data_IF_862968666287
#
_entry.id   IF_862968666287
#
_cell.length_a   1.000
_cell.length_b   1.000
_cell.length_c   1.000
_cell.angle_alpha   90.00
_cell.angle_beta   90.00
_cell.angle_gamma   90.00
#
_symmetry.space_group_name_H-M   'P 1'
#
loop_
_entity.id
_entity.type
_entity.pdbx_description
1 polymer ?
#
# COMPACT_ATOMS: atom_id res chain seq x y z
N UNK A 1 -20.10 -7.30 -18.09
CA UNK A 1 -20.40 -7.69 -19.30
C UNK A 1 -19.77 -9.22 -20.33
N UNK A 2 -18.42 -8.55 -20.47
CA UNK A 2 -17.25 -9.78 -20.68
C UNK A 2 -16.34 -10.36 -19.87
N UNK A 3 -17.03 -10.73 -18.59
CA UNK A 3 -16.29 -11.48 -17.87
C UNK A 3 -15.20 -10.53 -16.80
N UNK A 4 -15.26 -9.69 -16.65
CA UNK A 4 -14.62 -8.66 -16.18
C UNK A 4 -13.12 -8.93 -15.90
N UNK A 5 -12.24 -8.83 -14.57
CA UNK A 5 -10.83 -9.24 -14.27
C UNK A 5 -10.57 -10.55 -14.80
N UNK A 6 -11.81 -11.36 -14.58
CA UNK A 6 -11.42 -13.19 -14.69
C UNK A 6 -11.22 -13.51 -16.25
N UNK A 7 -11.84 -12.65 -16.98
CA UNK A 7 -11.60 -13.26 -18.43
C UNK A 7 -10.54 -12.25 -18.80
N UNK A 8 -10.10 -10.94 -18.40
CA UNK A 8 -9.10 -10.75 -18.69
C UNK A 8 -7.70 -11.52 -17.95
N UNK A 9 -7.74 -12.26 -16.70
CA UNK A 9 -6.51 -12.73 -16.24
C UNK A 9 -6.77 -14.16 -17.41
N UNK A 10 -8.08 -14.48 -17.54
CA UNK A 10 -7.32 -15.80 -18.63
C UNK A 10 -7.25 -15.80 -20.38
N UNK A 11 -7.14 -14.17 -20.61
CA UNK A 11 -6.42 -13.87 -21.38
C UNK A 11 -5.46 -13.24 -21.29
N UNK A 12 -4.57 -12.84 -20.11
CA UNK A 12 -3.11 -12.34 -19.96
C UNK A 12 -2.66 -13.54 -19.78
N UNK A 13 -2.65 -14.99 -20.19
CA UNK A 13 -1.99 -16.11 -19.96
C UNK A 13 -1.18 -16.49 -21.41
N UNK A 14 -2.16 -16.73 -22.63
CA UNK A 14 -1.58 -16.48 -23.59
C UNK A 14 -1.28 -15.53 -24.69
N UNK A 15 -1.58 -14.63 -23.84
CA UNK A 15 -0.96 -13.07 -24.19
C UNK A 15 -0.01 -11.88 -23.43
N UNK A 16 1.28 -13.08 -23.29
CA UNK A 16 2.25 -12.58 -22.23
C UNK A 16 3.13 -11.21 -22.73
N UNK A 17 2.59 -10.68 -21.95
CA UNK A 17 3.05 -8.97 -21.69
C UNK A 17 2.12 -7.93 -21.99
N UNK A 18 0.73 -8.16 -22.49
CA UNK A 18 -0.35 -7.41 -22.91
C UNK A 18 -1.03 -7.10 -21.41
N UNK A 19 -1.05 -5.85 -21.51
CA UNK A 19 -1.31 -5.10 -20.23
C UNK A 19 -3.25 -4.81 -20.66
N UNK A 20 -3.90 -4.68 -19.84
CA UNK A 20 -5.04 -4.30 -20.03
C UNK A 20 -5.75 -2.81 -19.32
N UNK A 21 -6.44 -1.97 -20.03
CA UNK A 21 -6.97 -1.01 -19.38
C UNK A 21 -8.81 -0.90 -19.64
N UNK A 22 -8.66 -1.51 -18.93
CA UNK A 22 -10.92 -1.89 -19.21
C UNK A 22 -11.60 -0.30 -17.98
N UNK A 23 -12.34 -0.40 -19.32
CA UNK A 23 -13.37 1.06 -19.40
C UNK A 23 -14.80 1.00 -18.90
N UNK A 24 -15.12 -0.34 -18.69
CA UNK A 24 -16.68 -0.77 -18.33
C UNK A 24 -16.45 -1.30 -16.71
N UNK A 25 -17.34 -0.99 -16.20
CA UNK A 25 -18.35 -1.61 -15.35
C UNK A 25 -16.79 -1.55 -13.75
N UNK A 26 -15.83 -0.72 -14.05
CA UNK A 26 -15.18 0.08 -13.14
C UNK A 26 -15.60 1.16 -12.23
N UNK A 27 -15.71 1.21 -11.10
CA UNK A 27 -16.17 2.18 -10.22
C UNK A 27 -15.49 2.37 -8.71
N UNK A 28 -16.05 2.92 -8.03
CA UNK A 28 -15.05 3.46 -6.63
C UNK A 28 -15.01 2.33 -5.88
N UNK A 29 -15.76 1.12 -6.00
CA UNK A 29 -16.15 0.48 -4.85
C UNK A 29 -14.64 -1.01 -5.64
N UNK A 30 -14.64 -1.28 -6.68
CA UNK A 30 -13.43 -2.08 -7.04
C UNK A 30 -12.78 -2.03 -7.97
N UNK A 31 -12.45 -0.55 -7.96
CA UNK A 31 -11.10 -0.13 -8.89
C UNK A 31 -10.00 -0.28 -8.03
N UNK A 32 -9.51 -0.52 -6.51
CA UNK A 32 -8.14 -1.18 -5.84
C UNK A 32 -8.32 -2.28 -6.63
N UNK A 33 -8.96 -3.14 -6.67
CA UNK A 33 -8.97 -4.94 -6.81
C UNK A 33 -8.45 -4.81 -8.38
N UNK A 34 -9.30 -4.27 -9.57
CA UNK A 34 -8.51 -3.90 -10.64
C UNK A 34 -7.52 -3.34 -10.61
N UNK A 35 -6.77 -2.49 -10.09
CA UNK A 35 -5.39 -1.93 -10.49
C UNK A 35 -4.37 -2.83 -9.47
N UNK A 36 -4.76 -3.47 -8.38
CA UNK A 36 -3.66 -4.22 -7.83
C UNK A 36 -3.41 -5.74 -8.87
N UNK A 37 -4.27 -6.05 -10.08
CA UNK A 37 -4.57 -7.20 -10.70
C UNK A 37 -2.85 -6.78 -11.66
N UNK A 38 -1.84 -7.85 -11.80
CA UNK A 38 -0.44 -7.70 -12.73
C UNK A 38 -0.80 -7.28 -14.05
N UNK A 39 -2.05 -7.89 -14.85
CA UNK A 39 -2.20 -7.26 -15.82
C UNK A 39 -2.67 -5.78 -16.18
N UNK A 40 -3.19 -5.65 -15.33
CA UNK A 40 -3.73 -4.27 -15.31
C UNK A 40 -2.87 -3.23 -15.76
N UNK A 41 -3.07 -2.44 -16.56
CA UNK A 41 -2.34 -1.26 -16.84
C UNK A 41 -2.50 -0.17 -16.03
N UNK A 42 -3.58 0.56 -16.42
CA UNK A 42 -4.64 1.75 -16.39
C UNK A 42 -6.29 1.10 -15.90
N UNK A 43 -7.29 2.16 -15.41
CA UNK A 43 -8.43 1.54 -15.34
C UNK A 43 -8.96 3.36 -15.99
N UNK A 44 -10.50 2.72 -16.54
CA UNK A 44 -11.39 4.55 -16.83
C UNK A 44 -12.42 3.67 -16.70
N UNK A 45 -13.23 5.14 -16.39
CA UNK A 45 -14.72 4.55 -15.59
C UNK A 45 -15.50 6.25 -15.92
N UNK A 46 -16.57 6.26 -16.21
CA UNK A 46 -17.72 7.33 -16.41
C UNK A 46 -18.04 7.88 -15.14
N UNK A 47 -17.97 6.83 -13.88
CA UNK A 47 -18.24 7.77 -12.81
C UNK A 47 -17.52 8.64 -12.38
N UNK A 48 -16.47 9.24 -12.32
CA UNK A 48 -15.31 10.53 -12.12
C UNK A 48 -15.82 11.36 -12.75
N UNK A 49 -16.44 11.75 -13.97
CA UNK A 49 -16.98 12.83 -14.60
C UNK A 49 -18.52 12.46 -15.57
N UNK A 50 -19.71 12.62 -14.76
CA UNK A 50 -21.06 12.60 -15.43
C UNK A 50 -21.55 13.39 -16.48
N UNK A 51 -22.11 13.27 -17.86
CA UNK A 51 -22.82 14.49 -18.63
C UNK A 51 -23.21 15.63 -17.58
N UNK A 52 -24.33 15.27 -16.79
CA UNK A 52 -24.84 16.15 -15.67
C UNK A 52 -24.05 16.82 -14.76
N UNK A 53 -22.90 16.31 -14.45
CA UNK A 53 -22.17 17.36 -13.72
C UNK A 53 -21.49 17.94 -14.11
N UNK A 54 -20.34 17.91 -15.71
CA UNK A 54 -20.76 18.80 -16.71
C UNK A 54 -21.34 19.80 -16.85
N UNK A 55 -22.32 19.60 -17.51
CA UNK A 55 -23.78 20.11 -17.60
C UNK A 55 -23.73 21.54 -16.52
N UNK A 56 -23.84 21.02 -15.36
CA UNK A 56 -24.11 21.85 -14.32
C UNK A 56 -22.99 22.49 -13.73
N UNK A 57 -21.71 22.34 -14.38
CA UNK A 57 -20.50 23.55 -14.21
C UNK A 57 -20.02 22.47 -12.17
N UNK A 58 -19.97 21.02 -12.11
CA UNK A 58 -19.76 20.68 -10.85
C UNK A 58 -18.44 20.33 -10.48
N UNK A 59 -17.57 21.65 -11.39
CA UNK A 59 -16.08 20.87 -11.16
C UNK A 59 -15.44 20.52 -9.86
N UNK A 60 -16.05 21.05 -8.87
CA UNK A 60 -15.30 20.62 -7.84
C UNK A 60 -15.50 19.20 -7.31
N UNK A 61 -17.24 18.68 -7.19
CA UNK A 61 -17.42 17.19 -7.51
C UNK A 61 -16.73 16.25 -7.97
N UNK A 62 -16.52 16.89 -9.19
CA UNK A 62 -15.65 16.33 -10.45
C UNK A 62 -13.84 15.74 -9.82
N UNK A 63 -13.27 16.86 -9.28
CA UNK A 63 -12.34 16.93 -8.48
C UNK A 63 -12.32 15.77 -7.42
N UNK A 64 -13.12 16.06 -6.47
CA UNK A 64 -13.06 15.17 -5.34
C UNK A 64 -13.80 13.89 -5.76
N UNK A 65 -14.34 13.19 -6.55
CA UNK A 65 -14.49 11.90 -7.41
C UNK A 65 -12.58 11.34 -7.36
N UNK A 66 -12.27 12.18 -8.67
CA UNK A 66 -11.38 12.42 -9.14
C UNK A 66 -10.19 11.57 -7.73
N UNK A 67 -9.80 12.62 -7.00
CA UNK A 67 -9.04 12.21 -5.77
C UNK A 67 -9.53 10.91 -5.19
N UNK A 68 -10.47 10.86 -4.71
CA UNK A 68 -11.36 9.45 -4.23
C UNK A 68 -10.72 8.12 -5.11
N UNK A 69 -11.28 8.70 -6.61
CA UNK A 69 -10.92 7.52 -7.15
C UNK A 69 -9.10 7.12 -6.50
N UNK A 70 -8.32 8.05 -7.07
CA UNK A 70 -6.66 7.96 -6.57
C UNK A 70 -6.68 7.04 -5.87
N UNK A 71 -7.01 7.43 -4.64
CA UNK A 71 -6.25 6.84 -2.87
C UNK A 71 -7.25 5.93 -2.96
N UNK A 72 -8.66 5.21 -3.75
CA UNK A 72 -8.69 4.02 -3.66
C UNK A 72 -7.92 3.18 -4.47
N UNK A 73 -7.52 3.82 -5.77
CA UNK A 73 -6.33 3.08 -6.79
C UNK A 73 -5.28 2.69 -5.84
N UNK A 74 -4.60 3.54 -4.85
CA UNK A 74 -3.35 3.73 -4.10
C UNK A 74 -4.09 2.39 -2.96
N UNK A 75 -5.45 2.35 -2.26
CA UNK A 75 -5.29 1.51 -1.74
C UNK A 75 -4.61 1.76 -0.49
N UNK A 76 -3.95 2.92 0.02
CA UNK A 76 -3.14 2.94 1.66
C UNK A 76 -4.08 2.64 2.76
N UNK A 77 -3.12 1.67 3.24
CA UNK A 77 -4.05 1.01 4.80
C UNK A 77 -2.58 1.03 5.86
N UNK A 78 -3.01 1.16 6.96
CA UNK A 78 -2.02 0.65 8.55
C UNK A 78 -1.94 -1.01 8.13
N UNK A 79 -0.67 -1.56 7.75
CA UNK A 79 0.13 -2.88 8.29
C UNK A 79 0.16 -3.54 9.44
N UNK A 80 1.04 -2.37 9.93
CA UNK A 80 2.01 -2.68 11.29
C UNK A 80 2.02 -1.43 11.77
N UNK A 81 2.62 -1.32 13.01
CA UNK A 81 3.59 -0.20 13.88
C UNK A 81 4.97 -1.12 14.34
N UNK A 82 5.69 -0.64 13.70
CA UNK A 82 7.14 -1.23 14.68
C UNK A 82 7.94 -0.72 15.49
N UNK A 83 8.45 -1.14 16.43
CA UNK A 83 8.25 -0.60 17.89
C UNK A 83 10.24 -1.16 17.66
N UNK A 84 11.04 -0.24 18.09
CA UNK A 84 12.37 -0.09 18.51
C UNK A 84 12.91 -0.47 19.71
N UNK A 85 13.18 -2.43 19.97
CA UNK A 85 14.19 -2.93 20.78
C UNK A 85 15.58 -2.74 21.16
N UNK A 86 16.32 -2.40 22.19
CA UNK A 86 17.52 -2.47 22.25
C UNK A 86 18.57 -3.74 21.62
N UNK A 87 17.43 -4.89 21.81
CA UNK A 87 18.24 -6.19 21.39
C UNK A 87 17.13 -7.42 21.41
N UNK A 88 17.44 -8.30 20.70
CA UNK A 88 16.86 -9.77 20.16
C UNK A 88 15.67 -10.34 21.51
N UNK A 89 16.20 -10.04 23.04
CA UNK A 89 15.90 -10.79 24.05
C UNK A 89 14.41 -9.36 24.55
N UNK A 90 14.73 -8.49 24.38
CA UNK A 90 13.84 -7.37 24.98
C UNK A 90 12.22 -7.68 23.83
N UNK A 91 13.27 -7.49 23.10
CA UNK A 91 12.22 -7.37 21.83
C UNK A 91 11.26 -8.65 21.70
N UNK A 92 11.85 -9.88 21.97
CA UNK A 92 10.86 -11.33 22.65
C UNK A 92 9.72 -10.69 23.80
N UNK A 93 10.81 -10.37 24.72
CA UNK A 93 9.60 -10.42 26.05
C UNK A 93 8.96 -8.88 25.92
N UNK A 94 8.85 -8.36 25.06
CA UNK A 94 7.36 -7.20 24.99
C UNK A 94 6.54 -7.84 23.73
N UNK A 95 7.08 -8.67 22.57
CA UNK A 95 6.27 -9.26 22.09
C UNK A 95 5.45 -10.42 23.07
N UNK A 96 5.77 -11.18 24.19
CA UNK A 96 5.29 -12.12 25.12
C UNK A 96 4.56 -11.34 25.99
N UNK A 97 4.51 -9.94 26.45
CA UNK A 97 3.84 -9.02 27.04
C UNK A 97 2.78 -8.99 26.34
N UNK A 98 2.46 -8.30 25.29
CA UNK A 98 1.28 -8.16 24.64
C UNK A 98 0.41 -9.39 24.06
N UNK A 99 1.60 -10.39 23.84
CA UNK A 99 0.99 -11.90 24.42
C UNK A 99 -0.15 -12.05 25.44
N UNK A 100 0.49 -12.15 26.58
CA UNK A 100 0.23 -12.40 27.68
C UNK A 100 -1.17 -11.63 27.89
N UNK A 101 -1.11 -10.06 27.83
CA UNK A 101 -2.05 -8.71 28.22
C UNK A 101 -3.56 -9.39 26.94
N UNK A 102 -3.17 -9.45 26.35
CA UNK A 102 -4.38 -9.07 24.52
C UNK A 102 -4.01 -11.06 23.56
N UNK A 103 -3.54 -11.86 23.89
CA UNK A 103 -3.93 -13.09 23.28
C UNK A 103 -3.07 -13.05 21.63
N UNK A 104 -2.18 -12.02 21.12
CA UNK A 104 -2.05 -11.64 20.11
C UNK A 104 -1.11 -12.75 19.44
N UNK A 105 -0.60 -13.26 19.88
CA UNK A 105 0.37 -14.61 19.11
C UNK A 105 1.35 -14.24 19.00
N UNK A 106 2.63 -14.90 19.57
CA UNK A 106 4.30 -14.13 19.47
C UNK A 106 4.30 -15.02 18.19
N UNK A 107 5.04 -14.38 16.79
CA UNK A 107 5.54 -14.79 15.88
C UNK A 107 7.33 -14.73 15.50
N UNK A 108 8.13 -15.45 16.00
CA UNK A 108 9.92 -15.00 15.92
C UNK A 108 10.24 -14.42 14.07
N UNK A 109 10.81 -13.48 13.90
CA UNK A 109 11.22 -13.11 12.74
C UNK A 109 12.92 -13.03 12.97
N UNK A 110 13.36 -12.76 11.80
CA UNK A 110 14.89 -12.83 11.79
C UNK A 110 15.46 -11.33 12.28
N UNK A 111 15.06 -10.35 11.79
CA UNK A 111 15.38 -8.73 12.60
C UNK A 111 14.67 -8.62 13.21
N UNK A 112 13.05 -8.97 13.47
CA UNK A 112 12.19 -8.49 14.60
C UNK A 112 11.57 -10.02 14.55
N UNK A 113 10.47 -9.25 15.73
CA UNK A 113 9.23 -10.26 16.40
C UNK A 113 8.13 -9.49 16.22
N UNK A 114 6.94 -10.46 16.10
CA UNK A 114 5.79 -9.71 16.13
C UNK A 114 4.37 -10.43 17.15
N UNK A 115 4.04 -9.59 17.54
CA UNK A 115 3.01 -9.64 18.24
C UNK A 115 1.29 -9.23 17.24
N UNK A 116 0.97 -10.89 17.06
CA UNK A 116 0.17 -10.84 16.18
C UNK A 116 0.54 -10.56 14.34
N UNK A 117 -0.27 -9.70 13.97
CA UNK A 117 -0.06 -9.44 12.84
C UNK A 117 0.59 -7.50 12.74
N UNK A 118 0.12 -7.16 13.73
CA UNK A 118 0.07 -5.42 13.89
C UNK A 118 0.99 -5.20 14.09
N UNK A 119 1.84 -5.24 15.39
CA UNK A 119 2.67 -5.11 15.90
C UNK A 119 4.32 -5.78 16.06
N UNK A 120 5.22 -5.07 15.00
CA UNK A 120 6.54 -5.19 14.81
C UNK A 120 7.51 -5.07 15.66
N UNK A 121 8.27 -5.54 16.25
CA UNK A 121 9.19 -5.47 17.56
C UNK A 121 10.45 -5.69 16.92
N UNK A 122 11.20 -4.72 16.34
CA UNK A 122 12.78 -4.98 15.78
C UNK A 122 13.76 -5.33 17.33
N UNK A 123 14.62 -6.17 16.73
CA UNK A 123 15.64 -6.91 17.81
C UNK A 123 17.13 -6.13 17.60
N UNK A 124 17.15 -4.80 17.19
CA UNK A 124 17.88 -3.80 17.32
C UNK A 124 17.52 -2.30 17.18
N UNK A 125 17.79 -1.12 17.45
CA UNK A 125 17.08 -0.16 16.68
C UNK A 125 17.41 0.19 14.88
N UNK A 126 16.47 0.67 14.55
CA UNK A 126 16.01 1.19 13.22
C UNK A 126 15.86 2.40 13.07
N UNK A 127 15.28 2.38 11.66
CA UNK A 127 15.04 3.83 11.25
C UNK A 127 13.56 4.41 12.25
N UNK A 128 13.97 5.91 12.30
CA UNK A 128 12.75 6.29 13.46
C UNK A 128 13.27 6.33 14.80
N UNK A 129 13.38 7.48 15.52
CA UNK A 129 13.71 7.02 16.74
C UNK A 129 12.48 6.21 18.35
N UNK A 130 11.11 6.71 17.27
CA UNK A 130 9.76 5.88 18.08
C UNK A 130 9.38 4.72 17.53
N UNK A 131 10.38 4.37 16.22
CA UNK A 131 10.34 3.22 15.45
C UNK A 131 9.65 3.66 14.47
N UNK A 132 8.67 2.55 13.64
CA UNK A 132 8.57 2.65 11.85
C UNK A 132 6.28 2.47 11.57
N UNK A 133 6.39 3.13 11.04
CA UNK A 133 5.10 2.60 11.06
C UNK A 133 4.58 2.14 9.02
N UNK A 134 4.25 1.10 8.88
CA UNK A 134 4.31 0.55 7.74
C UNK A 134 3.00 0.74 6.73
N UNK A 135 2.82 1.04 6.06
CA UNK A 135 1.81 1.73 4.80
C UNK A 135 1.23 0.52 3.45
N UNK A 136 0.38 -0.07 4.06
CA UNK A 136 0.40 -1.01 2.89
C UNK A 136 -0.66 -0.01 1.29
N UNK A 137 0.17 -0.75 0.03
CA UNK A 137 -0.18 -0.07 -0.87
C UNK A 137 -0.72 -1.33 -1.98
N UNK A 138 -1.38 -1.04 -2.96
CA UNK A 138 -1.98 -1.96 -4.39
C UNK A 138 -0.12 -1.85 -5.11
N UNK A 139 0.25 -0.94 -5.21
CA UNK A 139 1.60 -0.50 -6.06
C UNK A 139 2.84 0.10 -5.14
N UNK A 140 3.38 -0.37 -4.68
CA UNK A 140 4.45 0.67 -4.21
C UNK A 140 5.23 1.46 -5.40
N UNK A 141 5.43 1.26 -6.46
CA UNK A 141 5.70 2.57 -7.50
C UNK A 141 4.94 3.37 -8.39
N UNK A 142 3.61 3.23 -8.29
CA UNK A 142 2.73 3.88 -8.05
C UNK A 142 2.60 5.11 -6.73
N UNK A 143 2.78 4.70 -5.72
CA UNK A 143 2.64 5.25 -4.32
C UNK A 143 3.82 6.12 -4.32
N UNK A 144 4.88 5.73 -4.45
CA UNK A 144 6.21 6.23 -5.04
C UNK A 144 5.86 7.68 -5.27
N UNK A 145 5.33 7.60 -6.81
CA UNK A 145 5.19 8.48 -7.85
C UNK A 145 4.00 9.52 -7.38
N UNK A 146 3.04 9.14 -6.64
CA UNK A 146 2.02 10.07 -6.38
C UNK A 146 2.41 11.18 -4.73
N UNK A 147 3.74 10.27 -4.21
CA UNK A 147 3.45 10.67 -2.89
C UNK A 147 4.76 12.09 -3.26
N UNK A 148 5.68 11.42 -4.35
CA UNK A 148 6.68 12.35 -4.77
C UNK A 148 5.47 13.91 -5.17
N UNK A 149 5.21 13.26 -6.19
CA UNK A 149 4.22 14.79 -6.42
C UNK A 149 3.37 15.20 -5.35
N UNK A 150 3.49 14.86 -3.83
CA UNK A 150 3.09 15.34 -2.97
C UNK A 150 4.25 16.14 -2.21
N UNK A 151 5.51 16.22 -2.47
CA UNK A 151 6.47 16.56 -1.64
C UNK A 151 7.07 15.75 -0.65
N UNK A 152 6.44 14.32 -0.75
CA UNK A 152 7.06 13.30 -0.01
C UNK A 152 8.22 12.52 -0.44
N UNK A 153 9.31 12.69 -0.50
CA UNK A 153 10.77 12.10 -1.40
C UNK A 153 10.74 10.60 -0.58
N UNK A 154 11.25 9.46 -1.32
CA UNK A 154 11.68 8.18 -0.46
C UNK A 154 12.78 8.07 -0.59
N UNK A 155 13.67 7.47 0.05
CA UNK A 155 14.81 7.07 0.65
C UNK A 155 15.02 5.41 -0.22
N UNK A 156 16.20 5.82 -1.37
CA UNK A 156 16.18 4.87 -2.34
C UNK A 156 17.17 3.85 -1.89
N UNK A 157 17.49 4.46 -0.89
CA UNK A 157 18.72 3.27 -0.16
C UNK A 157 18.16 2.00 0.89
N UNK A 158 17.06 2.54 1.04
CA UNK A 158 15.53 1.60 1.98
C UNK A 158 14.81 0.53 1.32
N UNK A 159 15.08 0.78 0.06
CA UNK A 159 14.35 0.06 -1.60
C UNK A 159 14.93 -1.41 -1.18
N UNK A 160 13.69 -2.12 -1.40
CA UNK A 160 13.15 -3.83 -1.13
C UNK A 160 12.49 -4.11 -2.39
N UNK A 161 13.59 -5.32 -3.27
CA UNK A 161 12.83 -5.81 -4.47
C UNK A 161 12.60 -7.22 -4.27
N UNK A 162 11.51 -7.19 -4.99
CA UNK A 162 11.21 -9.01 -5.67
C UNK A 162 11.25 -9.02 -6.84
N UNK A 163 12.53 -9.76 -7.06
CA UNK A 163 12.76 -9.83 -8.91
C UNK A 163 13.45 -8.55 -8.78
N UNK A 164 12.65 -7.71 -10.08
CA UNK A 164 12.26 -6.09 -10.82
C UNK A 164 11.19 -5.38 -10.13
N UNK A 165 10.47 -5.99 -8.98
CA UNK A 165 9.06 -5.27 -8.66
C UNK A 165 9.94 -4.90 -7.14
N UNK A 166 9.57 -3.36 -7.29
CA UNK A 166 9.72 -2.38 -5.42
C UNK A 166 8.53 -3.27 -5.33
N UNK A 167 9.44 -3.39 -3.81
CA UNK A 167 8.15 -4.19 -2.74
C UNK A 167 8.03 -2.84 -1.72
N UNK A 168 9.12 -2.66 -1.15
CA UNK A 168 9.12 -1.81 -0.42
C UNK A 168 10.01 -0.85 0.15
N UNK A 169 10.03 0.39 0.06
CA UNK A 169 10.51 1.98 0.48
C UNK A 169 10.12 2.54 1.59
N UNK A 170 11.24 3.31 2.16
CA UNK A 170 10.91 4.45 3.21
C UNK A 170 11.07 5.74 3.01
N UNK A 171 10.10 6.96 3.52
CA UNK A 171 9.89 8.18 3.06
C UNK A 171 11.26 8.87 3.83
N UNK A 172 11.87 9.81 3.50
CA UNK A 172 12.87 10.74 4.05
C UNK A 172 12.37 11.55 5.42
N UNK A 173 11.06 11.99 4.74
CA UNK A 173 10.60 13.16 6.22
C UNK A 173 10.39 12.19 7.64
N UNK A 174 10.05 12.52 8.67
CA UNK A 174 9.93 12.15 10.05
C UNK A 174 8.63 12.47 10.47
N UNK A 175 8.18 11.81 11.02
CA UNK A 175 6.70 11.43 11.26
C UNK A 175 6.33 11.76 12.74
N UNK A 176 7.04 12.78 13.50
CA UNK A 176 6.87 12.67 14.85
C UNK A 176 7.67 11.54 15.59
N UNK A 177 8.91 11.61 15.48
CA UNK A 177 10.12 10.08 15.56
C UNK A 177 9.74 9.16 14.97
N UNK A 178 9.00 8.90 13.95
CA UNK A 178 8.29 7.34 13.04
C UNK A 178 8.96 7.65 11.98
N UNK A 179 9.42 6.55 11.29
CA UNK A 179 9.85 6.44 9.98
C UNK A 179 8.49 5.95 9.10
N UNK A 180 8.41 6.15 8.37
CA UNK A 180 7.08 5.77 7.35
C UNK A 180 7.41 4.74 5.98
N UNK A 181 7.48 3.56 6.30
CA UNK A 181 7.44 2.66 4.68
C UNK A 181 6.27 2.48 3.95
N UNK A 182 6.70 2.21 2.76
CA UNK A 182 5.15 1.60 2.44
C UNK A 182 5.70 0.38 1.74
N UNK A 183 4.81 -0.96 1.62
CA UNK A 183 4.83 -2.16 1.85
C UNK A 183 3.83 -2.80 0.33
N UNK A 184 4.22 -3.52 -0.61
CA UNK A 184 2.89 -4.21 -1.71
C UNK A 184 2.39 -4.89 -0.83
N UNK A 185 1.30 -4.98 -0.81
CA UNK A 185 0.03 -5.45 -0.63
C UNK A 185 0.26 -7.22 -1.37
#
# INVERSE_FOLDING_TARGET
VYGGLSAMKALSGPFGGIKFIPTGGVNAQNVGEYISAPFIHAVGGSWLCSKADIAAHRFDRITELCRRARAAALGFELVHVGVNAPDADASMELCRMLDAAFGLGVRPGNSSNFAGSAVEVMKAPYLGASGHIAIGTNSVPRAVAELEKRGFAVDPSTAKYKGEKLTAVYLRQDFGGFAIHLVQK
#
